data_IF_344816879315
#
_entry.id   IF_344816879315
#
_cell.length_a   1.000
_cell.length_b   1.000
_cell.length_c   1.000
_cell.angle_alpha   90.00
_cell.angle_beta   90.00
_cell.angle_gamma   90.00
#
_symmetry.space_group_name_H-M   'P 1'
#
loop_
_entity.id
_entity.type
_entity.pdbx_description
1 polymer ?
#
# COMPACT_ATOMS: atom_id res chain seq x y z
N UNK A 1 -23.99 -4.33 3.24
CA UNK A 1 -22.53 -3.95 2.84
C UNK A 1 -22.73 -2.12 2.68
N UNK A 2 -22.28 -1.57 3.19
CA UNK A 2 -22.36 0.03 2.70
C UNK A 2 -20.80 0.80 1.76
N UNK A 3 -20.95 0.75 1.09
CA UNK A 3 -19.79 1.50 0.43
C UNK A 3 -19.10 2.51 0.85
N UNK A 4 -20.07 3.74 1.46
CA UNK A 4 -19.36 4.58 1.59
C UNK A 4 -18.72 4.50 3.30
N UNK A 5 -19.37 4.26 3.88
CA UNK A 5 -18.79 3.09 5.07
C UNK A 5 -17.12 3.00 4.93
N UNK A 6 -17.30 1.99 3.81
CA UNK A 6 -16.38 1.23 3.50
C UNK A 6 -15.01 1.84 3.24
N UNK A 7 -15.48 2.89 1.65
CA UNK A 7 -14.33 3.51 1.78
C UNK A 7 -13.58 4.62 2.58
N UNK A 8 -14.77 5.13 3.76
CA UNK A 8 -14.08 5.77 4.46
C UNK A 8 -13.30 5.22 6.03
N UNK A 9 -13.41 4.13 5.91
CA UNK A 9 -13.04 2.99 7.15
C UNK A 9 -11.66 2.32 6.56
N UNK A 10 -11.73 2.03 5.35
CA UNK A 10 -11.13 0.24 5.07
C UNK A 10 -9.58 1.21 4.99
N UNK A 11 -8.97 2.74 4.76
CA UNK A 11 -7.23 2.65 5.16
C UNK A 11 -6.71 2.93 6.55
N UNK A 12 -7.80 3.07 7.67
CA UNK A 12 -7.37 3.17 9.39
C UNK A 12 -7.64 1.69 9.41
N UNK A 13 -8.20 0.85 8.49
CA UNK A 13 -8.36 -0.53 9.25
C UNK A 13 -7.36 -1.37 8.57
N UNK A 14 -6.72 -1.19 7.58
CA UNK A 14 -5.12 -1.60 6.68
C UNK A 14 -4.14 -1.08 7.33
N UNK A 15 -4.11 0.15 8.01
CA UNK A 15 -2.75 0.23 9.27
C UNK A 15 -3.00 -0.85 10.16
N UNK A 16 -4.09 -0.48 10.90
CA UNK A 16 -3.96 -1.13 11.86
C UNK A 16 -3.76 -2.64 11.85
N UNK A 17 -4.09 -3.32 10.62
CA UNK A 17 -3.58 -4.42 10.30
C UNK A 17 -2.44 -4.77 10.26
N UNK A 18 -1.85 -3.46 9.44
CA UNK A 18 -0.01 -3.80 8.96
C UNK A 18 0.56 -3.72 10.30
N UNK A 19 -0.12 -2.63 11.48
CA UNK A 19 0.91 -2.45 12.37
C UNK A 19 1.16 -3.60 13.19
N UNK A 20 -0.37 -4.64 13.57
CA UNK A 20 -0.52 -5.77 14.08
C UNK A 20 0.73 -6.95 13.37
N UNK A 21 0.66 -7.06 11.93
CA UNK A 21 1.31 -7.94 11.31
C UNK A 21 2.71 -8.25 11.43
N UNK A 22 3.14 -6.67 11.70
CA UNK A 22 4.50 -6.07 11.29
C UNK A 22 5.51 -6.09 12.42
N UNK A 23 4.11 -5.42 13.65
CA UNK A 23 4.56 -5.77 15.08
C UNK A 23 4.58 -7.12 15.59
N UNK A 24 3.96 -7.88 15.14
CA UNK A 24 4.08 -9.36 15.90
C UNK A 24 5.12 -10.25 15.42
N UNK A 25 6.33 -9.70 14.49
CA UNK A 25 7.33 -10.43 13.69
C UNK A 25 8.20 -9.41 14.03
N UNK A 26 9.58 -8.89 14.81
CA UNK A 26 10.68 -8.25 14.79
C UNK A 26 11.50 -8.41 13.53
N UNK A 27 11.80 -9.34 12.49
CA UNK A 27 12.51 -9.36 11.91
C UNK A 27 11.31 -9.22 10.42
N UNK A 28 10.12 -9.37 10.33
CA UNK A 28 9.59 -9.04 9.13
C UNK A 28 8.90 -7.05 9.36
N UNK A 29 8.70 -6.81 11.30
CA UNK A 29 8.99 -5.30 11.02
C UNK A 29 10.34 -4.56 10.85
N UNK A 30 11.01 -5.31 11.29
CA UNK A 30 13.00 -4.99 10.59
C UNK A 30 12.83 -4.78 8.83
N UNK A 31 12.18 -5.67 8.11
CA UNK A 31 12.41 -5.28 6.81
C UNK A 31 11.48 -4.31 5.92
N UNK A 32 10.19 -3.95 6.99
CA UNK A 32 9.51 -3.06 6.60
C UNK A 32 10.52 -1.96 6.65
N UNK A 33 10.55 -1.70 8.27
CA UNK A 33 11.59 -0.61 8.57
C UNK A 33 12.61 0.26 7.80
N UNK A 34 13.36 -0.94 7.28
CA UNK A 34 14.77 -0.88 6.57
C UNK A 34 13.89 -0.46 4.85
N UNK A 35 12.78 0.07 4.96
CA UNK A 35 12.62 0.48 3.38
C UNK A 35 12.70 2.12 3.60
N UNK A 36 13.09 2.63 4.47
CA UNK A 36 13.19 4.24 5.00
C UNK A 36 12.06 4.74 4.78
N UNK A 37 12.49 6.06 3.94
CA UNK A 37 11.64 6.86 3.36
C UNK A 37 11.24 6.76 1.54
N UNK A 38 11.28 5.58 1.16
CA UNK A 38 10.92 5.19 -0.06
C UNK A 38 9.61 4.91 0.10
N UNK A 39 8.74 5.40 -0.75
CA UNK A 39 7.59 5.07 -1.46
C UNK A 39 7.04 3.88 -1.94
N UNK A 40 6.68 2.83 -0.90
CA UNK A 40 6.52 1.54 -1.26
C UNK A 40 4.71 1.66 -2.51
N UNK A 41 5.20 0.51 -3.12
CA UNK A 41 3.73 0.55 -4.25
C UNK A 41 3.39 -0.89 -4.36
N UNK A 42 2.28 -1.72 -4.56
CA UNK A 42 1.78 -2.46 -5.25
C UNK A 42 1.72 -2.60 -6.69
N UNK A 43 2.66 -3.18 -7.39
CA UNK A 43 2.33 -3.06 -8.43
C UNK A 43 1.80 -4.13 -9.60
N UNK A 44 0.50 -4.35 -9.16
CA UNK A 44 -0.84 -4.93 -10.09
C UNK A 44 -1.57 -3.81 -11.03
N UNK A 45 -1.83 -4.65 -11.92
CA UNK A 45 -2.41 -3.75 -13.39
C UNK A 45 -4.17 -3.88 -12.74
N UNK A 46 -4.27 -5.00 -11.84
CA UNK A 46 -5.90 -5.50 -11.63
C UNK A 46 -6.64 -4.34 -10.18
N UNK A 47 -5.04 -4.18 -9.70
CA UNK A 47 -5.43 -3.45 -8.36
C UNK A 47 -5.10 -1.67 -8.59
N UNK A 48 -6.69 -1.27 -8.38
CA UNK A 48 -6.64 0.36 -8.47
C UNK A 48 -7.01 1.40 -7.34
N UNK A 49 -7.08 0.32 -6.27
CA UNK A 49 -7.32 0.82 -4.58
C UNK A 49 -6.20 0.49 -3.52
N UNK A 50 -5.94 -0.29 -4.02
CA UNK A 50 -4.49 -0.61 -2.90
C UNK A 50 -3.14 -0.69 -3.99
N UNK A 51 -3.05 -1.22 -4.48
CA UNK A 51 -2.16 -1.00 -5.72
C UNK A 51 -2.18 0.37 -6.86
N UNK A 52 -1.38 0.71 -7.41
CA UNK A 52 -0.68 1.63 -8.54
C UNK A 52 -1.44 1.25 -10.12
N UNK A 53 -2.21 -0.12 -10.02
CA UNK A 53 -2.91 0.27 -11.36
C UNK A 53 -1.94 -0.24 -12.26
N UNK A 54 -0.49 -0.35 -12.40
CA UNK A 54 0.34 -0.90 -13.36
C UNK A 54 1.21 -2.40 -13.00
N UNK A 55 1.36 -2.94 -14.10
CA UNK A 55 2.73 -3.91 -13.77
C UNK A 55 3.94 -3.38 -12.75
N UNK A 56 4.95 -4.33 -12.35
CA UNK A 56 5.86 -3.79 -11.96
C UNK A 56 6.82 -3.88 -12.85
N UNK A 57 6.55 -4.02 -14.34
CA UNK A 57 7.83 -4.46 -15.43
C UNK A 57 7.14 -2.67 -16.36
N UNK A 58 6.44 -1.75 -15.86
CA UNK A 58 5.80 -0.83 -16.96
C UNK A 58 7.21 0.09 -16.83
N UNK A 59 7.01 0.80 -17.41
CA UNK A 59 8.23 1.91 -17.09
C UNK A 59 7.40 3.16 -16.48
N UNK A 60 6.27 3.35 -15.81
CA UNK A 60 5.65 4.48 -16.23
C UNK A 60 4.95 4.19 -14.03
N UNK A 61 5.69 3.15 -13.62
CA UNK A 61 5.78 2.44 -12.16
C UNK A 61 6.84 3.58 -11.10
N UNK A 62 7.74 3.79 -12.07
CA UNK A 62 8.47 5.14 -11.42
C UNK A 62 7.85 6.46 -11.41
N UNK A 63 7.13 6.77 -11.69
CA UNK A 63 6.05 8.04 -12.49
C UNK A 63 4.88 8.04 -11.37
N UNK A 64 4.37 8.62 -10.25
CA UNK A 64 4.02 8.92 -9.47
C UNK A 64 2.30 9.50 -10.29
N UNK A 65 2.92 10.62 -10.85
CA UNK A 65 1.87 11.16 -11.89
C UNK A 65 1.03 10.21 -13.17
N UNK A 66 1.45 9.32 -13.18
CA UNK A 66 0.96 8.08 -14.78
C UNK A 66 0.59 7.19 -14.04
N UNK A 67 0.37 7.34 -12.58
CA UNK A 67 -0.32 5.83 -11.55
C UNK A 67 -1.75 5.75 -11.62
N UNK A 68 -2.66 4.85 -11.77
CA UNK A 68 -4.10 4.56 -12.52
C UNK A 68 -4.73 3.84 -11.28
N UNK A 69 -3.95 3.55 -9.79
CA UNK A 69 -4.41 3.57 -8.54
C UNK A 69 -4.44 4.05 -7.77
N UNK A 70 -4.82 4.04 -6.38
CA UNK A 70 -4.90 4.66 -5.09
C UNK A 70 -3.55 4.29 -4.78
N UNK A 71 -2.74 3.29 -4.80
CA UNK A 71 -1.48 2.80 -3.85
C UNK A 71 -2.19 2.88 -2.21
N UNK A 72 -2.97 2.53 -1.62
CA UNK A 72 -3.71 2.42 -0.41
C UNK A 72 -2.74 1.70 0.36
N UNK A 73 -2.34 0.62 -0.06
CA UNK A 73 -1.59 -0.61 0.69
C UNK A 73 -0.15 0.11 0.81
N UNK A 74 0.47 0.84 -0.28
CA UNK A 74 1.88 1.26 -0.13
C UNK A 74 1.47 2.81 0.93
N UNK A 75 1.13 3.66 0.94
CA UNK A 75 1.07 4.38 2.15
C UNK A 75 0.40 3.84 3.63
N UNK A 76 -0.41 3.11 3.70
CA UNK A 76 -0.86 2.21 4.98
C UNK A 76 0.32 1.35 5.32
N UNK A 77 1.10 1.27 4.78
CA UNK A 77 2.43 0.21 5.19
C UNK A 77 3.81 1.74 5.38
N UNK A 78 3.49 3.18 5.41
CA UNK A 78 4.16 4.03 5.97
C UNK A 78 3.73 4.56 7.01
N UNK A 79 2.81 4.61 7.20
CA UNK A 79 1.97 5.12 8.73
C UNK A 79 2.50 4.77 9.76
#
# INVERSE_FOLDING_TARGET
>A
FDEDVWVRERFALVVAGSTHKFGQDPELGGFLLGTGDRVLVEASPLDRIWGIGLAADDERVERPQEWRGLNLLGFALME
#
